data_IF_310677517590
#
_entry.id   IF_310677517590
#
_cell.length_a   1.000
_cell.length_b   1.000
_cell.length_c   1.000
_cell.angle_alpha   90.00
_cell.angle_beta   90.00
_cell.angle_gamma   90.00
#
_symmetry.space_group_name_H-M   'P 1'
#
loop_
_entity.id
_entity.type
_entity.pdbx_description
1 polymer ?
#
# COMPACT_ATOMS: atom_id res chain seq x y z
N UNK A 1 32.61 9.33 -2.47
CA UNK A 1 31.61 8.21 -1.69
C UNK A 1 30.42 8.64 -2.27
N UNK A 2 29.38 7.98 -3.33
CA UNK A 2 28.12 8.81 -3.73
C UNK A 2 27.30 8.33 -3.02
N UNK A 3 26.81 9.59 -1.77
CA UNK A 3 25.53 9.23 -1.44
C UNK A 3 24.13 8.66 -1.95
N UNK A 4 23.84 7.52 -2.08
CA UNK A 4 23.18 6.52 -2.81
C UNK A 4 21.43 7.18 -2.18
N UNK A 5 21.11 8.22 -2.62
CA UNK A 5 19.59 8.41 -1.99
C UNK A 5 18.57 7.64 -2.57
N UNK A 6 17.71 7.04 -1.72
CA UNK A 6 16.87 6.26 -2.03
C UNK A 6 16.13 6.76 -2.97
N UNK A 7 16.07 6.02 -4.45
CA UNK A 7 15.45 6.21 -5.69
C UNK A 7 13.97 5.53 -6.08
N UNK A 8 13.62 4.37 -5.15
CA UNK A 8 12.38 4.20 -5.41
C UNK A 8 11.66 3.63 -4.16
N UNK A 9 10.48 3.77 -4.53
CA UNK A 9 9.27 3.50 -3.65
C UNK A 9 8.76 1.69 -3.79
N UNK A 10 7.83 0.91 -3.02
CA UNK A 10 6.98 0.14 -2.56
C UNK A 10 5.47 0.80 -2.66
N UNK A 11 4.62 0.72 -3.95
CA UNK A 11 3.35 0.97 -3.70
C UNK A 11 2.83 -0.89 -3.34
N UNK A 12 1.49 -0.84 -1.96
CA UNK A 12 1.29 -2.33 -1.72
C UNK A 12 -0.29 -2.05 -2.18
N UNK A 13 -0.97 -2.86 -2.85
CA UNK A 13 -2.44 -3.00 -2.67
C UNK A 13 -3.26 -4.26 -2.15
N UNK A 14 -3.84 -4.22 -1.00
CA UNK A 14 -4.25 -4.82 0.14
C UNK A 14 -5.92 -5.36 -0.27
N UNK A 15 -6.29 -5.67 -1.58
CA UNK A 15 -7.80 -5.90 -1.60
C UNK A 15 -8.20 -7.02 -0.47
N UNK A 16 -9.43 -7.50 -0.72
CA UNK A 16 -10.12 -8.72 -0.22
C UNK A 16 -9.53 -10.04 -0.68
N UNK A 17 -9.73 -9.75 -1.84
CA UNK A 17 -9.53 -11.73 -2.88
C UNK A 17 -7.44 -11.37 -2.99
N UNK A 18 -7.15 -10.17 -3.40
CA UNK A 18 -5.51 -10.23 -3.80
C UNK A 18 -4.74 -9.27 -3.39
N UNK A 19 -3.73 -9.77 -3.03
CA UNK A 19 -2.84 -8.50 -2.72
C UNK A 19 -1.09 -7.85 -3.63
N UNK A 20 -1.06 -7.18 -3.90
CA UNK A 20 -0.69 -6.64 -5.38
C UNK A 20 0.32 -5.57 -4.72
N UNK A 21 2.03 -5.66 -5.07
CA UNK A 21 2.97 -4.80 -5.07
C UNK A 21 3.70 -4.70 -5.94
N UNK A 22 4.56 -3.35 -6.15
CA UNK A 22 4.78 -3.27 -6.70
C UNK A 22 6.54 -1.85 -6.42
N UNK A 23 7.40 -2.02 -7.08
CA UNK A 23 8.11 -0.88 -7.05
C UNK A 23 8.07 0.01 -8.12
N UNK A 24 8.20 1.04 -7.54
CA UNK A 24 8.21 2.40 -8.32
C UNK A 24 9.50 3.42 -8.47
N UNK A 25 9.60 4.37 -9.67
CA UNK A 25 10.30 5.32 -9.58
C UNK A 25 9.39 6.19 -9.58
N UNK A 26 10.40 7.64 -9.02
CA UNK A 26 9.88 9.29 -9.09
C UNK A 26 8.84 9.93 -9.62
N UNK A 27 8.72 9.18 -11.21
CA UNK A 27 7.66 9.28 -12.27
C UNK A 27 6.77 8.18 -12.51
N UNK A 28 6.70 7.13 -11.56
CA UNK A 28 5.50 6.51 -11.02
C UNK A 28 5.71 5.14 -11.95
N UNK A 29 6.58 5.39 -12.60
CA UNK A 29 6.96 4.17 -13.40
C UNK A 29 7.05 2.50 -12.81
N UNK A 30 6.28 1.99 -12.94
CA UNK A 30 6.46 0.36 -12.32
C UNK A 30 7.89 -0.45 -13.04
N UNK A 31 8.97 -0.74 -12.02
CA UNK A 31 10.05 -1.34 -12.63
C UNK A 31 9.64 -3.10 -12.31
N UNK A 32 9.02 -3.72 -11.37
CA UNK A 32 8.44 -4.60 -11.20
C UNK A 32 7.43 -4.73 -10.48
N UNK A 33 6.39 -5.38 -10.57
CA UNK A 33 5.37 -6.37 -9.94
C UNK A 33 4.77 -7.48 -9.50
N UNK A 34 4.29 -7.73 -8.36
CA UNK A 34 4.06 -8.99 -8.21
C UNK A 34 2.56 -9.20 -7.34
N UNK A 35 2.17 -10.18 -7.73
CA UNK A 35 0.79 -10.37 -7.06
C UNK A 35 0.51 -11.64 -6.36
N UNK A 36 -0.30 -11.97 -5.24
CA UNK A 36 -0.70 -13.26 -4.88
C UNK A 36 -1.84 -12.89 -4.07
N UNK A 37 -2.76 -14.23 -3.56
CA UNK A 37 -3.58 -14.24 -2.84
C UNK A 37 -3.80 -13.65 -1.91
N UNK A 38 -4.62 -12.96 -1.55
CA UNK A 38 -4.71 -12.73 -0.47
C UNK A 38 -5.21 -13.28 1.09
N UNK A 39 -4.70 -12.54 2.44
CA UNK A 39 -5.08 -13.13 3.39
C UNK A 39 -5.78 -12.15 4.31
N UNK A 40 -6.06 -10.87 3.87
CA UNK A 40 -7.06 -9.90 4.79
C UNK A 40 -7.59 -10.45 5.41
N UNK A 41 -8.24 -11.92 5.33
CA UNK A 41 -9.35 -11.92 6.55
C UNK A 41 -8.64 -13.32 7.54
N UNK A 42 -7.53 -13.02 7.34
CA UNK A 42 -6.76 -13.90 8.44
C UNK A 42 -6.47 -13.28 9.45
N UNK A 43 -5.81 -13.55 10.65
CA UNK A 43 -5.08 -12.52 12.14
C UNK A 43 -4.38 -11.55 10.98
N UNK A 44 -4.40 -10.45 11.91
CA UNK A 44 -3.42 -9.17 11.35
C UNK A 44 -1.88 -9.34 10.95
N UNK A 45 -1.21 -9.98 12.02
CA UNK A 45 0.26 -10.80 11.86
C UNK A 45 0.08 -11.72 10.69
N UNK A 46 -0.40 -12.55 9.84
CA UNK A 46 -0.34 -13.03 8.65
C UNK A 46 -0.44 -12.37 7.69
N UNK A 47 -1.15 -11.42 7.77
CA UNK A 47 -1.53 -10.24 6.36
C UNK A 47 -0.01 -9.44 6.66
N UNK A 48 0.55 -9.17 7.83
CA UNK A 48 1.40 -8.02 7.90
C UNK A 48 2.98 -9.37 7.60
N UNK A 49 2.71 -10.15 7.78
CA UNK A 49 3.78 -11.19 7.18
C UNK A 49 4.00 -11.50 5.85
N UNK A 50 2.99 -11.24 5.03
CA UNK A 50 2.36 -11.31 3.95
C UNK A 50 2.73 -9.79 2.96
N UNK A 51 2.97 -8.78 3.85
CA UNK A 51 3.17 -7.83 3.14
C UNK A 51 4.51 -7.94 3.10
N UNK A 52 5.20 -8.25 4.83
CA UNK A 52 6.67 -8.20 4.68
C UNK A 52 7.59 -9.45 3.49
N UNK A 53 6.61 -10.29 3.33
CA UNK A 53 7.01 -11.86 2.10
C UNK A 53 7.29 -11.11 0.87
N UNK A 54 6.03 -10.43 0.79
CA UNK A 54 5.51 -9.54 -1.08
C UNK A 54 6.95 -8.43 -1.15
N UNK A 55 7.06 -7.20 -0.32
CA UNK A 55 8.16 -6.53 -0.04
C UNK A 55 9.77 -7.20 -0.30
N UNK A 56 10.02 -8.18 0.29
CA UNK A 56 11.11 -8.78 -0.25
C UNK A 56 11.56 -9.74 -0.95
N UNK A 57 10.61 -10.05 -1.45
CA UNK A 57 10.12 -10.74 -3.11
C UNK A 57 10.51 -9.64 -4.31
N UNK A 58 9.97 -8.54 -3.91
CA UNK A 58 10.19 -7.21 -5.13
C UNK A 58 11.33 -6.77 -4.78
N UNK A 59 12.35 -6.67 -3.42
CA UNK A 59 13.29 -6.28 -4.13
C UNK A 59 14.49 -7.13 -4.05
N UNK A 60 14.63 -8.73 -4.29
CA UNK A 60 15.56 -9.32 -4.31
C UNK A 60 15.12 -9.21 -6.19
N UNK A 61 14.16 -9.58 -6.01
CA UNK A 61 14.00 -9.42 -8.03
C UNK A 61 14.45 -8.25 -8.53
N UNK A 62 14.64 -7.38 -8.11
CA UNK A 62 15.31 -6.35 -8.79
C UNK A 62 17.05 -6.01 -8.50
N UNK A 63 17.37 -7.07 -7.41
CA UNK A 63 18.86 -6.74 -6.91
C UNK A 63 18.93 -5.72 -5.77
N UNK A 64 17.57 -5.12 -5.45
CA UNK A 64 17.39 -3.91 -4.09
C UNK A 64 17.45 -4.23 -2.93
N UNK A 65 17.87 -3.27 -2.03
CA UNK A 65 18.29 -3.19 -0.67
C UNK A 65 16.76 -2.40 -0.07
N UNK A 66 16.55 -2.51 1.45
CA UNK A 66 15.73 -1.32 2.27
C UNK A 66 16.45 0.27 1.32
N UNK A 67 18.03 0.28 1.36
CA UNK A 67 18.41 1.61 1.26
C UNK A 67 18.23 2.20 -0.26
N UNK A 68 17.57 1.43 -0.81
CA UNK A 68 17.25 1.82 -2.25
C UNK A 68 15.49 2.10 -2.06
N UNK A 69 14.92 2.03 -1.10
CA UNK A 69 13.64 2.31 -1.42
C UNK A 69 13.62 3.62 -0.17
N UNK A 70 12.54 4.47 -0.39
CA UNK A 70 12.26 5.55 0.32
C UNK A 70 11.21 5.61 1.06
N UNK A 71 10.46 4.29 0.90
CA UNK A 71 9.42 3.95 2.07
C UNK A 71 8.45 2.96 1.01
N UNK A 72 7.43 2.04 1.59
CA UNK A 72 6.41 1.48 1.95
C UNK A 72 5.00 2.56 1.28
N UNK A 73 4.59 2.25 0.89
CA UNK A 73 3.17 2.62 0.49
C UNK A 73 2.04 1.69 0.98
N UNK A 74 0.90 1.67 1.61
CA UNK A 74 -0.35 1.04 1.38
C UNK A 74 -1.22 1.29 1.70
N UNK A 75 -2.45 0.44 0.30
CA UNK A 75 -3.86 1.20 0.22
C UNK A 75 -4.11 -0.43 1.19
N UNK A 76 -5.20 -0.09 1.47
CA UNK A 76 -5.84 -1.54 2.02
C UNK A 76 -7.37 -0.89 2.30
N UNK A 77 -8.43 -2.60 2.43
CA UNK A 77 -9.54 -2.07 2.20
C UNK A 77 -10.04 -1.65 4.10
N UNK A 78 -10.86 -0.76 4.33
CA UNK A 78 -11.50 -0.03 5.50
C UNK A 78 -11.48 1.19 5.67
N UNK A 79 -11.37 1.51 6.99
CA UNK A 79 -11.20 3.07 7.64
C UNK A 79 -10.07 3.01 8.49
N UNK A 80 -9.02 4.17 8.01
CA UNK A 80 -7.87 3.78 8.17
C UNK A 80 -7.77 5.58 9.03
N UNK A 81 -7.24 5.62 9.65
CA UNK A 81 -6.69 7.08 10.16
C UNK A 81 -5.29 7.14 9.76
N UNK A 82 -5.31 8.06 8.64
CA UNK A 82 -3.88 7.89 7.70
C UNK A 82 -2.77 8.41 8.47
N UNK A 83 -3.04 9.38 9.97
CA UNK A 83 -1.95 9.77 10.28
C UNK A 83 -1.06 8.96 11.54
N UNK A 84 -1.83 8.31 12.05
CA UNK A 84 -1.18 6.99 12.57
C UNK A 84 -1.18 5.60 11.91
N UNK A 85 -1.63 5.72 11.16
CA UNK A 85 -1.85 3.72 10.15
C UNK A 85 -2.58 2.81 11.07
N UNK A 86 -3.46 3.28 11.66
CA UNK A 86 -4.09 2.68 12.43
C UNK A 86 -6.00 2.36 11.70
N UNK A 87 -5.83 0.89 11.62
CA UNK A 87 -7.22 0.38 11.14
C UNK A 87 -8.05 0.52 12.01
N UNK A 88 -9.18 2.06 11.91
CA UNK A 88 -10.29 2.22 12.65
C UNK A 88 -11.76 1.61 12.47
N UNK A 89 -11.53 0.73 11.17
CA UNK A 89 -13.04 0.20 10.98
C UNK A 89 -12.75 -0.40 9.62
N UNK A 90 -13.46 -1.55 9.49
CA UNK A 90 -13.65 -2.63 8.63
C UNK A 90 -14.48 -2.90 7.60
N UNK A 91 -14.18 -3.53 6.29
CA UNK A 91 -15.48 -3.49 5.20
C UNK A 91 -16.19 -4.66 5.81
N UNK A 92 -16.09 -5.59 6.51
CA UNK A 92 -16.88 -6.28 7.23
C UNK A 92 -16.59 -6.37 8.76
N UNK A 93 -18.20 -6.70 9.40
CA UNK A 93 -18.28 -6.74 10.76
C UNK A 93 -17.38 -7.93 11.59
N UNK A 94 -16.60 -9.15 11.03
CA UNK A 94 -16.22 -9.94 11.84
C UNK A 94 -14.86 -9.65 11.29
N UNK A 95 -14.56 -8.54 10.66
CA UNK A 95 -12.82 -8.48 10.26
C UNK A 95 -12.14 -8.28 11.42
N UNK A 96 -10.65 -9.64 11.13
CA UNK A 96 -9.86 -9.12 12.26
C UNK A 96 -9.05 -7.84 12.35
N UNK A 97 -9.26 -6.83 11.49
CA UNK A 97 -8.50 -5.94 11.27
C UNK A 97 -8.88 -4.47 12.10
N UNK A 98 -9.51 -4.53 12.73
CA UNK A 98 -9.95 -3.31 13.37
C UNK A 98 -9.25 -3.19 14.86
N UNK A 99 -8.83 -2.15 14.81
CA UNK A 99 -7.71 -2.09 16.03
C UNK A 99 -5.94 -2.27 16.12
N UNK A 100 -6.17 -2.28 14.43
CA UNK A 100 -4.58 -2.77 14.54
C UNK A 100 -3.58 -1.76 13.90
N UNK A 101 -2.75 -1.19 14.68
CA UNK A 101 -1.40 -0.90 14.07
C UNK A 101 -0.66 -1.31 12.95
N UNK A 102 -1.58 -0.92 12.02
CA UNK A 102 -0.76 -1.68 10.57
C UNK A 102 0.45 -1.13 10.48
N UNK A 103 0.72 0.36 10.51
CA UNK A 103 1.68 0.98 9.93
C UNK A 103 2.97 0.59 10.81
N UNK A 104 3.11 0.71 12.02
CA UNK A 104 4.03 0.32 13.35
C UNK A 104 4.39 -0.81 12.89
N UNK A 105 3.67 -1.96 13.04
CA UNK A 105 3.60 -3.73 12.53
C UNK A 105 4.28 -3.70 11.63
N UNK A 106 4.19 -3.24 10.18
CA UNK A 106 5.19 -3.70 9.19
C UNK A 106 5.77 -2.93 8.99
N UNK A 107 5.93 -1.88 9.34
CA UNK A 107 7.60 -0.76 9.64
C UNK A 107 8.41 -1.40 10.09
N UNK A 108 7.81 -2.21 11.09
CA UNK A 108 9.32 -3.30 12.51
C UNK A 108 9.54 -3.89 11.54
N UNK A 109 9.03 -4.96 10.67
CA UNK A 109 8.94 -5.89 9.40
C UNK A 109 9.92 -5.33 8.34
N UNK A 110 9.77 -4.42 8.13
CA UNK A 110 10.51 -4.36 6.82
C UNK A 110 11.45 -3.48 6.86
N UNK A 111 11.89 -2.60 8.09
CA UNK A 111 12.62 -1.73 8.66
C UNK A 111 12.62 -0.62 7.39
N UNK A 112 11.77 0.14 7.34
CA UNK A 112 11.18 1.40 6.21
C UNK A 112 10.41 1.83 6.55
N UNK A 113 10.08 3.09 6.38
CA UNK A 113 9.23 4.11 6.29
C UNK A 113 7.85 3.63 5.81
N UNK A 114 6.77 3.45 6.81
CA UNK A 114 5.78 2.82 6.37
C UNK A 114 4.49 3.75 5.89
N UNK A 115 3.88 3.90 5.11
CA UNK A 115 2.16 4.62 5.17
C UNK A 115 1.15 4.06 4.65
N UNK A 116 0.36 4.28 5.28
CA UNK A 116 -1.19 3.77 5.08
C UNK A 116 -2.48 4.45 5.04
N UNK A 117 -3.01 3.98 3.93
CA UNK A 117 -4.17 4.83 3.62
C UNK A 117 -5.61 3.52 3.38
N UNK A 118 -6.75 4.20 3.04
CA UNK A 118 -7.63 3.58 2.34
C UNK A 118 -7.15 3.42 0.68
N UNK A 119 -7.58 2.02 0.53
CA UNK A 119 -7.46 1.78 -1.04
C UNK A 119 -8.20 2.61 -1.98
N UNK A 120 -9.41 3.24 -1.63
CA UNK A 120 -9.59 4.52 -2.19
C UNK A 120 -9.28 5.68 -2.63
N UNK A 121 -8.92 6.11 -1.52
CA UNK A 121 -7.81 7.60 -1.43
C UNK A 121 -6.49 7.11 -1.88
N UNK A 122 -5.78 6.29 -2.02
CA UNK A 122 -4.70 5.23 -2.50
C UNK A 122 -5.19 5.64 -4.15
N UNK A 123 -6.12 5.01 -4.63
CA UNK A 123 -6.48 5.15 -5.72
C UNK A 123 -6.90 6.38 -6.97
N UNK A 124 -7.34 7.84 -5.73
CA UNK A 124 -7.69 8.71 -6.24
C UNK A 124 -6.35 9.65 -5.98
N UNK A 125 -5.25 9.41 -5.30
CA UNK A 125 -4.19 9.59 -5.32
C UNK A 125 -3.22 8.92 -6.55
N UNK A 126 -2.88 8.11 -7.03
CA UNK A 126 -2.95 7.79 -7.93
C UNK A 126 -3.25 8.20 -9.59
N UNK A 127 -4.54 8.47 -9.89
CA UNK A 127 -5.17 9.30 -10.79
C UNK A 127 -5.08 10.45 -10.81
N UNK A 128 -4.96 11.45 -9.54
CA UNK A 128 -4.45 12.67 -9.37
C UNK A 128 -2.55 12.81 -9.69
N UNK A 129 -2.11 11.86 -9.57
CA UNK A 129 -0.56 11.91 -9.96
C UNK A 129 -0.32 11.49 -11.56
N UNK A 130 -0.85 10.54 -11.88
CA UNK A 130 -0.20 9.48 -12.68
C UNK A 130 -1.10 9.37 -13.49
N UNK A 131 -2.50 9.54 -13.39
CA UNK A 131 -3.79 9.13 -14.49
C UNK A 131 -4.59 10.41 -14.85
N UNK A 132 -5.97 9.86 -14.89
CA UNK A 132 -7.23 10.79 -15.54
C UNK A 132 -6.81 12.18 -15.18
N UNK A 133 -7.21 12.42 -13.62
CA UNK A 133 -7.04 13.63 -12.97
C UNK A 133 -5.98 14.50 -13.06
N UNK A 134 -5.11 14.03 -13.49
CA UNK A 134 -3.11 14.98 -13.06
C UNK A 134 -3.88 16.59 -13.89
N UNK A 135 -4.25 16.85 -14.43
CA UNK A 135 -4.73 18.27 -15.37
C UNK A 135 -6.34 18.99 -14.55
N UNK A 136 -6.81 18.62 -13.44
CA UNK A 136 -7.93 18.79 -12.71
C UNK A 136 -7.18 19.33 -11.44
N UNK A 137 -7.88 20.23 -10.57
CA UNK A 137 -7.79 19.92 -9.55
C UNK A 137 -8.49 19.83 -8.36
N UNK A 138 -9.63 19.59 -8.81
CA UNK A 138 -10.88 18.77 -7.82
C UNK A 138 -11.84 18.35 -8.45
N UNK A 139 -11.67 16.85 -8.05
CA UNK A 139 -12.08 15.45 -8.91
C UNK A 139 -12.93 14.78 -7.38
N UNK A 140 -13.74 13.91 -8.50
CA UNK A 140 -14.14 12.76 -7.35
C UNK A 140 -13.77 11.42 -7.85
N UNK A 141 -13.18 10.76 -7.15
CA UNK A 141 -12.49 9.21 -7.92
C UNK A 141 -13.88 8.31 -7.53
N UNK A 142 -14.69 7.48 -7.85
CA UNK A 142 -15.27 6.43 -7.62
C UNK A 142 -14.84 5.28 -7.93
N UNK A 143 -14.42 4.27 -7.02
CA UNK A 143 -14.34 2.89 -7.25
C UNK A 143 -15.50 1.92 -6.78
N UNK A 144 -15.80 1.23 -7.55
CA UNK A 144 -16.71 0.31 -8.25
C UNK A 144 -16.08 -1.05 -8.32
N UNK A 145 -16.46 -1.98 -7.13
CA UNK A 145 -15.54 -3.31 -6.99
C UNK A 145 -16.85 -4.08 -6.42
N UNK A 146 -16.23 -5.06 -5.43
CA UNK A 146 -16.83 -5.88 -4.49
C UNK A 146 -17.64 -4.67 -3.61
N UNK A 147 -17.85 -3.49 -3.25
CA UNK A 147 -18.10 -2.72 -2.74
C UNK A 147 -17.64 -1.59 -3.51
N UNK A 148 -18.55 -0.60 -3.24
CA UNK A 148 -18.42 0.66 -3.55
C UNK A 148 -17.81 1.74 -2.95
N UNK A 149 -16.80 2.68 -2.96
CA UNK A 149 -15.62 3.68 -2.18
C UNK A 149 -15.35 4.95 -3.14
N UNK A 150 -14.92 5.55 -2.73
CA UNK A 150 -13.99 6.73 -3.59
C UNK A 150 -13.78 7.70 -2.22
N UNK A 151 -12.97 8.82 -3.24
CA UNK A 151 -12.20 10.10 -2.59
C UNK A 151 -12.73 11.09 -3.42
N UNK A 152 -12.65 12.67 -2.73
CA UNK A 152 -12.58 13.41 -3.34
C UNK A 152 -11.06 14.20 -3.23
#
# INVERSE_FOLDING_TARGET
>A
MTDTRAEFAIGIDVGGTKISGGIVDSTGRILHKLKHKSLLQSAPLRVAEQIEGLTNQLLKSQGLTERDIIGVGIGTGGQIDYRTGHVIGAVNPTSPWVGVQLRDIVAERVNMPVIVDNDGNCAALGEMMFGAARDVRDFICIVIGTGIGGAI
#
